data_IF_399617538913
#
_entry.id   IF_399617538913
#
_cell.length_a   1.000
_cell.length_b   1.000
_cell.length_c   1.000
_cell.angle_alpha   90.00
_cell.angle_beta   90.00
_cell.angle_gamma   90.00
#
_symmetry.space_group_name_H-M   'P 1'
#
loop_
_entity.id
_entity.type
_entity.pdbx_description
1 polymer ?
#
# COMPACT_ATOMS: atom_id res chain seq x y z
N UNK A 1 -17.73 10.87 5.82
CA UNK A 1 -16.72 9.42 6.27
C UNK A 1 -16.80 8.61 5.06
N UNK A 2 -15.54 7.78 5.77
CA UNK A 2 -14.65 7.03 4.61
C UNK A 2 -15.05 5.51 5.15
N UNK A 3 -15.02 5.05 3.99
CA UNK A 3 -15.30 3.52 4.01
C UNK A 3 -14.06 2.83 3.31
N UNK A 4 -13.61 1.80 3.99
CA UNK A 4 -12.58 0.91 3.44
C UNK A 4 -12.77 -0.37 2.97
N UNK A 5 -12.72 -0.76 1.62
CA UNK A 5 -12.78 -2.16 1.15
C UNK A 5 -11.25 -3.02 0.94
N UNK A 6 -10.95 -3.44 2.35
CA UNK A 6 -9.88 -4.05 2.45
C UNK A 6 -9.81 -5.74 2.56
N UNK A 7 -9.25 -6.13 2.58
CA UNK A 7 -8.03 -7.39 3.47
C UNK A 7 -7.11 -7.35 4.21
N UNK A 8 -7.05 -8.19 5.21
CA UNK A 8 -5.81 -8.64 6.00
C UNK A 8 -4.36 -8.70 4.91
N UNK A 9 -4.14 -7.88 4.42
CA UNK A 9 -2.86 -7.38 3.81
C UNK A 9 -2.08 -6.52 4.26
N UNK A 10 -0.35 -6.51 3.99
CA UNK A 10 0.13 -5.10 4.10
C UNK A 10 -0.58 -4.12 3.08
N UNK A 11 -0.82 -4.14 1.96
CA UNK A 11 -1.70 -2.48 1.33
C UNK A 11 -2.90 -2.35 1.83
N UNK A 12 -3.58 -2.78 3.07
CA UNK A 12 -5.29 -2.92 3.22
C UNK A 12 -4.20 -2.34 4.82
N UNK A 13 -3.25 -2.88 5.29
CA UNK A 13 -2.68 -2.21 6.68
C UNK A 13 -2.24 -0.81 6.67
N UNK A 14 -1.96 -0.15 5.58
CA UNK A 14 -1.86 0.86 5.16
C UNK A 14 -2.53 2.65 4.96
N UNK A 15 -3.40 1.39 4.20
CA UNK A 15 -4.62 2.63 4.77
C UNK A 15 -5.53 2.26 5.93
N UNK A 16 -5.55 0.98 6.51
CA UNK A 16 -6.45 1.01 8.06
C UNK A 16 -5.49 2.05 9.07
N UNK A 17 -3.85 1.90 8.87
CA UNK A 17 -2.83 2.27 9.85
C UNK A 17 -3.09 4.17 9.32
N UNK A 18 -3.22 5.05 7.93
CA UNK A 18 -3.32 5.96 7.71
C UNK A 18 -4.63 6.69 8.52
N UNK A 19 -5.94 6.07 8.34
CA UNK A 19 -7.00 6.47 9.14
C UNK A 19 -6.70 6.78 10.70
N UNK A 20 -6.22 5.72 11.33
CA UNK A 20 -6.29 5.76 12.75
C UNK A 20 -5.56 6.82 13.10
N UNK A 21 -4.10 7.31 12.11
CA UNK A 21 -3.32 8.37 13.00
C UNK A 21 -3.64 9.83 12.83
N UNK A 22 -4.78 9.73 11.44
CA UNK A 22 -5.38 11.08 10.95
C UNK A 22 -6.47 10.79 11.87
N UNK A 23 -6.86 10.00 12.88
CA UNK A 23 -8.18 9.88 13.56
C UNK A 23 -9.81 10.35 12.65
N UNK A 24 -9.57 9.71 11.35
CA UNK A 24 -10.92 9.97 11.32
C UNK A 24 -11.83 8.72 10.76
N UNK A 25 -13.19 9.06 11.32
CA UNK A 25 -14.32 7.87 11.34
C UNK A 25 -14.16 7.12 10.06
N UNK A 26 -14.14 6.16 9.89
CA UNK A 26 -13.84 4.70 8.77
C UNK A 26 -14.90 3.24 9.59
N UNK A 27 -15.33 3.08 7.91
CA UNK A 27 -16.31 1.73 8.05
C UNK A 27 -15.03 0.86 7.29
N UNK A 28 -14.88 -0.44 8.35
CA UNK A 28 -13.98 -1.34 6.98
C UNK A 28 -15.40 -2.27 6.38
N UNK A 29 -15.22 -2.48 4.90
CA UNK A 29 -16.26 -4.04 4.39
C UNK A 29 -14.58 -4.60 4.29
N UNK A 30 -14.72 -6.05 4.42
CA UNK A 30 -14.12 -6.98 4.28
C UNK A 30 -14.03 -7.46 2.84
N UNK A 31 -13.14 -7.75 1.76
CA UNK A 31 -13.36 -8.28 0.59
C UNK A 31 -12.68 -9.66 1.37
N UNK A 32 -13.69 -10.70 0.14
CA UNK A 32 -12.70 -12.26 0.94
C UNK A 32 -12.32 -12.16 -0.49
N UNK A 33 -10.43 -12.44 -0.12
CA UNK A 33 -9.78 -12.55 -1.90
C UNK A 33 -10.29 -14.28 -2.13
N UNK A 34 -10.09 -14.95 -1.12
CA UNK A 34 -10.44 -16.34 -1.28
C UNK A 34 -11.43 -17.19 -2.10
N UNK A 35 -12.76 -16.25 -1.70
CA UNK A 35 -14.36 -16.31 -2.29
C UNK A 35 -13.94 -15.36 -4.49
N UNK A 36 -12.83 -14.76 -4.89
CA UNK A 36 -12.89 -13.67 -5.60
C UNK A 36 -13.69 -12.93 -5.36
N UNK A 37 -13.92 -12.14 -4.12
CA UNK A 37 -14.70 -11.08 -4.44
C UNK A 37 -14.16 -10.10 -5.27
N UNK A 38 -13.06 -9.88 -5.21
CA UNK A 38 -12.21 -8.65 -6.01
C UNK A 38 -12.75 -8.68 -7.59
N UNK A 39 -13.04 -10.09 -7.80
CA UNK A 39 -13.31 -9.94 -9.53
C UNK A 39 -14.83 -9.91 -9.79
N UNK A 40 -15.67 -9.43 -8.49
CA UNK A 40 -17.79 -9.31 -9.03
C UNK A 40 -17.32 -8.07 -9.61
N UNK A 41 -18.04 -7.82 -10.56
CA UNK A 41 -18.29 -6.84 -11.51
C UNK A 41 -18.55 -5.34 -10.60
N UNK A 42 -19.22 -5.38 -9.41
CA UNK A 42 -19.53 -4.03 -8.60
C UNK A 42 -18.11 -3.47 -8.32
N UNK A 43 -16.71 -4.72 -7.56
CA UNK A 43 -16.02 -4.12 -7.07
C UNK A 43 -14.76 -3.70 -8.71
N UNK A 44 -14.54 -4.36 -9.28
CA UNK A 44 -14.46 -3.52 -10.08
C UNK A 44 -14.44 -2.72 -11.51
N UNK A 45 -15.79 -2.12 -10.70
CA UNK A 45 -16.02 -0.51 -11.12
C UNK A 45 -15.28 0.19 -10.42
N UNK A 46 -14.60 -0.18 -9.05
CA UNK A 46 -14.19 0.72 -7.78
C UNK A 46 -12.83 0.67 -8.17
N UNK A 47 -12.15 -0.71 -8.44
CA UNK A 47 -10.84 -0.91 -8.92
C UNK A 47 -10.12 -1.93 -9.89
N UNK A 48 -10.55 -1.13 -11.13
CA UNK A 48 -10.10 -1.83 -12.10
C UNK A 48 -9.07 -2.81 -12.99
N UNK A 49 -7.98 -3.02 -11.35
CA UNK A 49 -6.90 -3.84 -11.62
C UNK A 49 -7.31 -5.12 -10.79
N UNK A 50 -8.21 -5.14 -9.48
CA UNK A 50 -9.52 -6.01 -8.66
C UNK A 50 -8.38 -6.10 -7.93
N UNK A 51 -7.66 -4.97 -7.33
CA UNK A 51 -6.87 -4.81 -6.10
C UNK A 51 -7.61 -4.02 -4.65
N UNK A 52 -7.17 -4.39 -3.94
CA UNK A 52 -7.59 -3.92 -2.58
C UNK A 52 -6.39 -3.19 -2.28
N UNK A 53 -6.22 -2.55 -1.45
CA UNK A 53 -7.45 -1.78 -1.00
C UNK A 53 -8.07 -0.38 -1.85
N UNK A 54 -9.33 -0.27 -1.52
CA UNK A 54 -10.33 0.86 -1.62
C UNK A 54 -11.15 1.67 -0.93
N UNK A 55 -11.35 2.85 -1.15
CA UNK A 55 -11.96 4.12 -0.61
C UNK A 55 -13.05 4.61 -0.95
N UNK A 56 -13.99 4.23 -0.61
CA UNK A 56 -15.02 5.09 -0.21
C UNK A 56 -14.84 6.69 -0.01
N UNK A 57 -15.15 7.70 0.18
CA UNK A 57 -15.14 8.80 0.53
C UNK A 57 -17.09 9.15 0.52
N UNK A 58 -17.57 9.28 0.73
CA UNK A 58 -18.61 9.53 1.23
C UNK A 58 -19.32 10.96 1.53
N UNK A 59 -18.49 11.66 1.83
CA UNK A 59 -18.96 13.23 1.82
C UNK A 59 -18.18 14.10 0.56
N UNK A 60 -17.90 13.49 -0.50
CA UNK A 60 -17.91 13.96 -1.68
C UNK A 60 -18.19 12.62 -3.03
N UNK A 61 -18.27 11.44 -2.75
CA UNK A 61 -19.02 10.55 -3.84
C UNK A 61 -17.99 10.27 -4.43
N UNK A 62 -16.48 10.11 -3.89
CA UNK A 62 -15.29 9.70 -4.48
C UNK A 62 -14.62 8.56 -4.21
N UNK A 63 -14.44 7.53 -5.30
CA UNK A 63 -13.84 6.23 -4.77
C UNK A 63 -12.34 6.41 -5.26
N UNK A 64 -11.44 5.73 -4.48
CA UNK A 64 -9.86 5.71 -5.17
C UNK A 64 -9.67 4.60 -5.02
N UNK A 65 -9.14 3.84 -5.57
CA UNK A 65 -8.52 2.68 -5.82
C UNK A 65 -6.35 3.23 -5.40
N UNK A 66 -5.34 2.14 -5.37
CA UNK A 66 -4.26 2.44 -5.44
C UNK A 66 -3.81 2.97 -3.75
N UNK A 67 -3.19 2.13 -3.21
CA UNK A 67 -2.85 2.35 -1.48
C UNK A 67 -2.20 3.73 -1.55
N UNK A 68 -0.79 4.03 -2.62
CA UNK A 68 -0.23 5.22 -2.59
C UNK A 68 -1.43 6.19 -2.91
N UNK A 69 -1.99 6.50 -4.19
CA UNK A 69 -3.16 7.20 -4.00
C UNK A 69 -3.99 7.65 -3.12
N UNK A 70 -4.70 6.87 -2.07
CA UNK A 70 -5.38 6.65 -1.34
C UNK A 70 -4.31 7.70 0.05
N UNK A 71 -3.25 7.29 0.32
CA UNK A 71 -1.98 7.91 1.31
C UNK A 71 -1.98 9.14 0.98
N UNK A 72 -2.01 9.59 -0.40
CA UNK A 72 -1.84 10.83 -1.38
C UNK A 72 -3.36 12.04 -0.96
N UNK A 73 -4.69 11.31 -0.87
CA UNK A 73 -5.35 11.57 -0.50
C UNK A 73 -5.60 12.29 0.80
N UNK A 74 -5.57 11.09 1.43
CA UNK A 74 -5.89 11.43 2.95
C UNK A 74 -5.19 12.04 4.01
N UNK A 75 -3.84 12.18 3.16
CA UNK A 75 -2.87 13.22 3.65
C UNK A 75 -3.21 14.71 3.46
N UNK A 76 -4.16 15.27 2.01
CA UNK A 76 -4.51 16.76 2.03
C UNK A 76 -6.09 16.54 2.59
N UNK A 77 -6.76 15.66 2.33
CA UNK A 77 -8.13 15.35 2.90
C UNK A 77 -7.77 16.07 4.29
N UNK A 78 -6.41 15.68 5.36
CA UNK A 78 -6.32 15.73 6.67
C UNK A 78 -5.82 16.58 7.03
N UNK A 79 -4.68 17.15 5.93
CA UNK A 79 -3.64 18.00 6.44
C UNK A 79 -2.90 17.88 6.95
N UNK A 80 -2.37 16.04 7.65
CA UNK A 80 -1.34 15.65 7.60
C UNK A 80 -0.72 15.04 6.99
N UNK A 81 0.57 14.46 7.35
CA UNK A 81 1.46 13.70 7.00
C UNK A 81 1.62 13.79 5.44
N UNK A 82 1.44 14.94 4.58
CA UNK A 82 1.39 15.29 3.15
C UNK A 82 1.52 16.82 3.40
N UNK A 83 3.36 17.36 3.95
CA UNK A 83 2.88 18.67 3.76
C UNK A 83 3.38 19.41 2.33
N UNK A 84 2.88 20.11 1.97
CA UNK A 84 3.54 20.99 0.64
C UNK A 84 4.75 21.44 0.58
N UNK A 85 5.56 21.36 1.57
CA UNK A 85 6.83 21.82 1.81
C UNK A 85 7.91 20.93 1.60
N UNK A 86 7.24 19.74 1.79
CA UNK A 86 7.81 18.13 1.92
C UNK A 86 7.20 17.39 0.47
N UNK A 87 6.50 17.84 -0.25
CA UNK A 87 5.66 17.07 -0.90
C UNK A 87 6.19 16.19 -2.20
N UNK A 88 7.13 16.83 -2.79
CA UNK A 88 8.18 16.52 -3.56
C UNK A 88 8.74 14.94 -2.79
N UNK A 89 9.67 14.92 -1.97
CA UNK A 89 10.33 14.06 -0.91
C UNK A 89 9.67 12.73 -0.42
N UNK A 90 8.02 13.25 -0.47
CA UNK A 90 7.24 12.28 0.51
C UNK A 90 6.34 11.75 -1.28
N UNK A 91 6.38 12.42 -2.35
CA UNK A 91 6.02 11.36 -2.91
C UNK A 91 6.96 10.69 -3.88
N UNK A 92 8.40 10.96 -3.80
CA UNK A 92 9.40 10.18 -3.86
C UNK A 92 9.24 8.54 -3.42
N UNK A 93 9.31 8.98 -2.12
CA UNK A 93 9.73 7.71 -1.29
C UNK A 93 8.16 6.78 -1.55
N UNK A 94 6.89 7.79 -1.49
CA UNK A 94 5.89 6.93 -1.78
C UNK A 94 6.08 6.14 -3.57
N UNK A 95 6.56 6.48 -4.45
CA UNK A 95 6.33 6.10 -5.88
C UNK A 95 7.90 5.33 -5.60
N UNK A 96 8.49 4.98 -4.57
CA UNK A 96 9.74 4.14 -4.23
C UNK A 96 9.00 2.60 -3.93
N UNK A 97 7.93 2.92 -3.09
CA UNK A 97 7.31 1.96 -1.99
C UNK A 97 6.48 1.56 -3.33
N UNK A 98 5.74 2.17 -4.22
CA UNK A 98 4.83 1.45 -4.78
C UNK A 98 5.25 0.68 -6.39
N UNK A 99 6.11 1.56 -6.67
CA UNK A 99 6.99 0.42 -8.14
C UNK A 99 8.25 0.28 -7.85
N UNK A 100 8.53 -0.19 -6.79
CA UNK A 100 10.06 -0.91 -6.11
C UNK A 100 10.10 -2.05 -5.21
N UNK A 101 9.85 -1.40 -3.51
CA UNK A 101 9.56 -1.92 -2.21
C UNK A 101 8.43 -2.92 -2.44
N UNK A 102 7.22 -2.64 -2.65
CA UNK A 102 5.84 -3.31 -2.75
C UNK A 102 5.85 -4.31 -3.21
N UNK A 103 6.50 -4.46 -4.74
CA UNK A 103 6.26 -5.22 -5.98
C UNK A 103 7.51 -5.97 -5.34
N UNK A 104 8.49 -5.75 -5.28
CA UNK A 104 9.87 -6.55 -5.22
C UNK A 104 9.57 -7.79 -3.80
N UNK A 105 9.47 -7.14 -2.93
CA UNK A 105 9.21 -7.67 -1.32
C UNK A 105 8.09 -9.06 -1.42
N UNK A 106 7.22 -8.47 -2.39
CA UNK A 106 5.69 -9.42 -2.78
C UNK A 106 5.93 -10.09 -3.77
N UNK A 107 7.30 -10.16 -4.47
CA UNK A 107 7.27 -11.63 -5.76
C UNK A 107 8.74 -12.33 -4.52
N UNK A 108 9.34 -11.69 -3.65
CA UNK A 108 9.83 -12.57 -3.05
C UNK A 108 9.12 -13.35 -1.63
N UNK A 109 7.98 -13.03 -1.38
CA UNK A 109 7.22 -13.53 -0.23
C UNK A 109 6.30 -14.98 -1.71
N UNK A 110 6.38 -14.61 -3.08
CA UNK A 110 5.52 -15.27 -3.96
C UNK A 110 6.44 -16.63 -3.63
N UNK A 111 7.77 -16.37 -4.08
CA UNK A 111 8.52 -17.48 -4.35
C UNK A 111 9.09 -18.09 -3.09
N UNK A 112 9.32 -17.55 -2.26
CA UNK A 112 10.30 -17.99 -0.83
C UNK A 112 8.98 -18.68 -0.01
N UNK A 113 7.66 -17.99 0.40
CA UNK A 113 6.47 -18.44 0.90
C UNK A 113 5.56 -19.14 0.28
N UNK A 114 4.80 -18.72 -0.71
CA UNK A 114 3.73 -19.16 -0.97
C UNK A 114 4.12 -20.07 -2.40
N UNK A 115 5.66 -20.23 -2.97
CA UNK A 115 5.98 -21.54 -3.41
C UNK A 115 7.31 -21.78 -3.67
N UNK A 116 7.23 -22.49 -2.18
CA UNK A 116 9.06 -22.94 -2.44
C UNK A 116 9.68 -24.02 -3.00
N UNK A 117 10.70 -24.08 -2.97
CA UNK A 117 11.30 -24.85 -4.45
C UNK A 117 10.78 -25.13 -5.85
N UNK A 118 9.73 -24.13 -6.11
CA UNK A 118 9.10 -24.10 -7.50
C UNK A 118 10.54 -23.37 -8.61
N UNK A 119 10.78 -22.08 -8.19
CA UNK A 119 12.27 -21.92 -8.96
C UNK A 119 13.71 -21.17 -8.25
N UNK A 120 14.34 -21.47 -8.05
CA UNK A 120 15.77 -21.29 -7.33
C UNK A 120 16.15 -20.56 -8.06
N UNK A 121 16.04 -20.11 -9.27
CA UNK A 121 16.53 -18.70 -9.87
C UNK A 121 15.35 -17.24 -9.38
N UNK A 122 14.21 -17.70 -8.99
CA UNK A 122 13.05 -17.01 -8.56
C UNK A 122 13.64 -16.56 -7.29
N UNK A 123 13.77 -17.82 -6.06
CA UNK A 123 13.88 -17.46 -4.85
C UNK A 123 15.20 -16.41 -4.46
N UNK A 124 16.29 -16.80 -5.19
CA UNK A 124 17.49 -16.24 -5.12
C UNK A 124 17.76 -14.97 -5.52
N UNK A 125 17.35 -14.67 -6.88
CA UNK A 125 17.05 -13.10 -7.06
C UNK A 125 16.18 -12.03 -6.56
N UNK A 126 15.09 -12.69 -5.99
CA UNK A 126 14.13 -11.64 -4.84
C UNK A 126 14.53 -11.83 -3.61
N UNK A 127 15.08 -12.41 -2.83
CA UNK A 127 15.53 -12.48 -1.67
C UNK A 127 16.86 -11.64 -1.91
N UNK A 128 17.98 -11.72 -2.49
CA UNK A 128 19.08 -10.32 -3.17
C UNK A 128 18.37 -9.68 -2.86
N UNK A 129 17.47 -9.11 -3.93
CA UNK A 129 16.25 -7.83 -4.18
C UNK A 129 16.05 -7.23 -2.63
N UNK A 130 15.40 -7.83 -1.78
CA UNK A 130 14.83 -8.13 -0.68
C UNK A 130 15.78 -7.63 0.59
N UNK A 131 17.27 -8.09 0.63
CA UNK A 131 17.70 -7.67 1.52
C UNK A 131 18.46 -6.49 0.91
N UNK A 132 19.08 -5.81 -0.28
CA UNK A 132 19.42 -4.58 -0.10
C UNK A 132 17.90 -3.32 -0.16
N UNK A 133 16.65 -4.19 -0.69
CA UNK A 133 15.72 -2.86 -0.19
C UNK A 133 16.06 -2.72 1.33
N UNK A 134 16.06 -3.76 2.28
CA UNK A 134 16.20 -3.31 3.60
C UNK A 134 17.64 -2.78 4.37
N UNK A 135 18.19 -2.92 3.56
CA UNK A 135 19.50 -2.11 3.29
C UNK A 135 19.89 -1.18 3.21
N UNK A 136 18.83 -0.70 2.17
CA UNK A 136 18.90 0.85 1.56
C UNK A 136 18.15 1.55 2.53
N UNK A 137 16.73 0.75 3.10
CA UNK A 137 15.88 1.70 4.05
C UNK A 137 16.46 1.52 5.36
N UNK A 138 17.45 0.72 5.89
CA UNK A 138 18.26 1.15 7.36
C UNK A 138 19.14 2.24 6.90
N UNK A 139 19.94 2.51 6.30
CA UNK A 139 20.48 3.24 5.33
C UNK A 139 20.35 4.69 5.66
N UNK A 140 19.15 4.72 5.14
CA UNK A 140 18.68 6.03 5.36
C UNK A 140 17.94 6.20 6.56
N UNK A 141 17.81 5.62 7.20
CA UNK A 141 16.95 5.57 8.49
C UNK A 141 18.13 6.12 9.86
N UNK A 142 19.43 5.57 9.20
CA UNK A 142 20.53 5.72 10.31
C UNK A 142 20.63 7.04 10.91
N UNK A 143 20.31 8.32 9.29
CA UNK A 143 20.59 9.70 9.46
C UNK A 143 19.25 10.17 9.34
N UNK A 144 17.88 9.56 9.61
CA UNK A 144 17.19 10.16 9.50
C UNK A 144 15.33 9.67 10.04
N UNK A 145 14.87 10.31 11.12
CA UNK A 145 14.00 10.04 11.68
C UNK A 145 12.73 8.94 11.16
N UNK A 146 12.34 9.56 9.63
CA UNK A 146 11.67 9.38 8.60
C UNK A 146 12.06 8.89 7.46
N UNK A 147 11.85 8.61 6.51
CA UNK A 147 12.15 8.32 4.88
C UNK A 147 12.11 9.47 4.46
N UNK A 148 10.99 10.26 4.72
CA UNK A 148 10.98 11.71 4.04
C UNK A 148 11.16 12.64 4.85
N UNK A 149 11.88 12.62 6.31
CA UNK A 149 12.53 13.80 7.05
C UNK A 149 12.07 13.71 8.02
#
# INVERSE_FOLDING_TARGET
MIELLTADTPNGKKISIMLEEIKFDYKVTKINLFKDEQFKTEFRKLSPFSKIPVIIDHDNNKSLFESGAILMYLGEKSGKFYDEKQKTIINQWLMGQMAYVGPMLGQHHQFHHYNPGKSEFGENRYLKIATQIYKDLDERLSVSNFLAG
#
